data_IF_915657009055
#
_entry.id   IF_915657009055
#
_cell.length_a   1.000
_cell.length_b   1.000
_cell.length_c   1.000
_cell.angle_alpha   90.00
_cell.angle_beta   90.00
_cell.angle_gamma   90.00
#
_symmetry.space_group_name_H-M   'P 1'
#
loop_
_entity.id
_entity.type
_entity.pdbx_description
1 polymer ?
#
# COMPACT_ATOMS: atom_id res chain seq x y z
N UNK A 1 7.68 71.64 -20.13
CA UNK A 1 9.69 71.07 -19.95
C UNK A 1 9.48 70.05 -19.36
N UNK A 2 10.87 69.35 -19.81
CA UNK A 2 11.59 68.41 -19.27
C UNK A 2 11.08 67.26 -18.92
N UNK A 3 11.20 65.47 -19.11
CA UNK A 3 12.58 65.11 -19.47
C UNK A 3 12.37 63.82 -18.09
N UNK A 4 11.87 63.27 -18.39
CA UNK A 4 12.79 61.56 -18.29
C UNK A 4 12.80 60.68 -17.06
N UNK A 5 13.07 59.90 -16.84
CA UNK A 5 12.09 58.44 -16.71
C UNK A 5 12.41 57.32 -15.10
N UNK A 6 11.62 56.93 -14.03
CA UNK A 6 12.57 56.15 -13.61
C UNK A 6 11.59 54.64 -13.45
N UNK A 7 11.70 53.77 -14.00
CA UNK A 7 11.87 52.43 -13.81
C UNK A 7 10.72 51.63 -13.22
N UNK A 8 10.87 50.54 -14.20
CA UNK A 8 9.84 49.40 -13.58
C UNK A 8 10.72 48.32 -12.32
N UNK A 9 9.56 48.31 -11.03
CA UNK A 9 10.57 46.93 -10.56
C UNK A 9 10.33 46.00 -11.16
N UNK A 10 11.96 45.24 -11.13
CA UNK A 10 11.94 43.93 -11.29
C UNK A 10 10.86 43.09 -11.39
N UNK A 11 10.45 42.14 -11.99
CA UNK A 11 9.77 40.62 -12.68
C UNK A 11 10.66 39.90 -11.24
N UNK A 12 9.49 39.52 -10.49
CA UNK A 12 9.72 38.79 -9.22
C UNK A 12 10.06 37.34 -9.64
N UNK A 13 11.40 36.95 -9.95
CA UNK A 13 11.73 35.50 -10.11
C UNK A 13 10.27 34.71 -9.50
N UNK A 14 9.97 33.90 -10.75
CA UNK A 14 9.17 32.86 -10.18
C UNK A 14 9.64 32.16 -9.22
N UNK A 15 9.67 32.03 -7.59
CA UNK A 15 10.13 30.69 -6.55
C UNK A 15 9.56 29.78 -7.37
N UNK A 16 10.68 28.61 -7.33
CA UNK A 16 10.38 27.16 -8.18
C UNK A 16 9.42 26.70 -7.25
N UNK A 17 7.96 26.32 -8.08
CA UNK A 17 6.94 25.89 -7.90
C UNK A 17 7.17 24.67 -6.45
N UNK A 18 6.33 25.30 -5.12
CA UNK A 18 6.26 24.18 -4.58
C UNK A 18 5.92 22.79 -4.69
N UNK A 19 5.53 21.53 -3.99
CA UNK A 19 5.20 20.30 -4.30
C UNK A 19 3.97 20.77 -5.00
N UNK A 20 3.94 19.67 -6.42
CA UNK A 20 2.44 19.93 -6.90
C UNK A 20 1.36 19.45 -6.08
N UNK A 21 0.48 20.16 -6.00
CA UNK A 21 -0.73 19.67 -5.22
C UNK A 21 -1.87 18.86 -5.92
N UNK A 22 -1.62 18.53 -6.02
CA UNK A 22 -2.34 16.88 -6.92
C UNK A 22 -1.81 15.60 -7.08
N UNK A 23 -0.60 15.08 -6.44
CA UNK A 23 -0.07 14.12 -6.88
C UNK A 23 -0.14 13.26 -5.97
N UNK A 24 -0.85 11.76 -5.53
CA UNK A 24 -1.32 11.26 -4.35
C UNK A 24 0.39 11.01 -4.07
N UNK A 25 0.90 11.70 -3.10
CA UNK A 25 2.44 11.52 -2.18
C UNK A 25 2.69 9.92 -1.40
N UNK A 26 3.33 8.79 -2.31
CA UNK A 26 3.64 7.81 -1.62
C UNK A 26 3.75 7.86 -0.50
N UNK A 27 3.33 6.85 0.51
CA UNK A 27 3.73 7.29 2.41
C UNK A 27 4.28 6.41 3.19
N UNK A 28 4.48 5.06 1.89
CA UNK A 28 5.45 4.12 2.27
C UNK A 28 6.61 4.15 1.30
N UNK A 29 8.05 3.42 1.52
CA UNK A 29 8.93 2.79 0.17
C UNK A 29 9.37 1.68 0.87
N UNK A 30 10.41 1.07 0.10
CA UNK A 30 10.79 -0.14 0.57
C UNK A 30 11.87 -0.66 -0.55
N UNK A 31 13.08 -0.97 -0.55
CA UNK A 31 13.47 -1.65 -0.96
C UNK A 31 13.35 -3.02 -1.95
N UNK A 32 12.75 -3.60 -1.30
CA UNK A 32 11.64 -5.01 -1.94
C UNK A 32 10.31 -5.48 -0.79
N UNK A 33 9.60 -6.06 -1.16
CA UNK A 33 8.33 -6.14 -0.64
C UNK A 33 7.71 -7.62 -1.02
N UNK A 34 6.81 -7.78 -0.05
CA UNK A 34 7.04 -9.03 -0.09
C UNK A 34 4.56 -9.15 -0.50
N UNK A 35 4.19 -10.39 -1.54
CA UNK A 35 2.72 -10.37 -1.53
C UNK A 35 2.40 -12.02 -0.71
N UNK A 36 1.58 -11.11 -0.02
CA UNK A 36 1.00 -12.10 1.48
C UNK A 36 -0.17 -12.77 0.53
N UNK A 37 -0.52 -14.50 0.71
CA UNK A 37 -1.42 -14.84 0.03
C UNK A 37 -1.98 -16.00 0.97
N UNK A 38 -3.31 -16.23 1.21
CA UNK A 38 -4.01 -17.02 2.32
C UNK A 38 -5.27 -17.14 1.36
N UNK A 39 -6.56 -17.97 1.89
CA UNK A 39 -7.72 -17.99 1.32
C UNK A 39 -8.84 -18.15 2.79
N UNK A 40 -10.35 -17.37 2.36
CA UNK A 40 -11.13 -17.86 3.29
C UNK A 40 -12.41 -17.58 2.78
N UNK A 41 -13.66 -17.82 3.63
CA UNK A 41 -14.81 -18.29 2.84
C UNK A 41 -15.69 -17.08 2.38
N UNK A 42 -15.94 -16.81 1.18
CA UNK A 42 -16.65 -15.54 0.69
C UNK A 42 -17.90 -15.67 1.36
N UNK A 43 -18.28 -14.79 2.03
CA UNK A 43 -19.53 -14.57 2.45
C UNK A 43 -21.00 -14.53 1.50
N UNK A 44 -20.49 -14.23 0.44
CA UNK A 44 -21.56 -14.60 -0.02
C UNK A 44 -22.21 -15.48 -1.44
N UNK A 45 -21.05 -16.46 -1.67
CA UNK A 45 -21.01 -17.45 -2.16
C UNK A 45 -20.32 -18.93 -1.57
N UNK A 46 -20.08 -18.59 -0.72
CA UNK A 46 -19.40 -19.47 0.63
C UNK A 46 -18.26 -20.21 -0.39
N UNK A 47 -17.39 -20.25 -1.40
CA UNK A 47 -16.27 -20.53 -1.71
C UNK A 47 -15.09 -20.03 -1.37
N UNK A 48 -14.23 -20.67 -1.71
CA UNK A 48 -12.66 -20.78 -0.33
C UNK A 48 -11.89 -20.06 -1.39
N UNK A 49 -12.06 -18.72 -1.43
CA UNK A 49 -11.52 -17.22 -2.07
C UNK A 49 -9.99 -17.57 -2.28
N UNK A 50 -9.05 -17.36 -3.03
CA UNK A 50 -7.87 -16.40 -2.74
C UNK A 50 -7.43 -15.40 -1.94
N UNK A 51 -7.02 -14.83 -1.55
CA UNK A 51 -6.59 -13.36 -0.74
C UNK A 51 -5.48 -13.23 -0.54
N UNK A 52 -4.78 -11.47 -0.94
CA UNK A 52 -3.66 -11.21 -0.56
C UNK A 52 -3.34 -10.06 0.01
N UNK A 53 -2.19 -10.06 0.61
CA UNK A 53 -1.98 -8.32 0.92
C UNK A 53 -0.58 -7.79 0.51
N UNK A 54 0.02 -6.70 0.64
CA UNK A 54 0.82 -6.61 0.59
C UNK A 54 1.63 -6.60 2.10
N UNK A 55 3.01 -6.73 2.10
CA UNK A 55 3.64 -6.61 3.78
C UNK A 55 5.17 -5.73 2.86
N UNK A 56 5.64 -5.04 3.82
CA UNK A 56 6.77 -4.44 3.69
C UNK A 56 7.36 -4.67 5.09
N UNK A 57 9.03 -5.05 4.92
CA UNK A 57 9.91 -5.49 6.35
C UNK A 57 10.85 -4.80 6.20
N UNK A 58 11.51 -3.89 7.20
CA UNK A 58 12.31 -3.65 7.26
C UNK A 58 14.00 -3.44 6.68
N UNK A 59 14.43 -2.88 5.91
CA UNK A 59 14.42 -1.63 5.78
C UNK A 59 13.49 -0.95 4.84
N UNK A 60 12.37 0.10 5.28
CA UNK A 60 11.33 0.25 5.04
C UNK A 60 11.33 2.34 5.47
N UNK A 61 11.12 3.47 4.77
CA UNK A 61 10.51 4.45 5.30
C UNK A 61 9.18 4.29 4.69
N UNK A 62 8.19 5.11 6.24
CA UNK A 62 6.81 5.93 6.16
C UNK A 62 6.77 7.17 6.38
N UNK A 63 6.02 7.91 6.22
CA UNK A 63 5.70 8.86 6.59
C UNK A 63 3.91 8.83 6.84
N UNK A 64 3.66 10.32 7.52
CA UNK A 64 2.38 10.59 7.99
C UNK A 64 1.71 12.13 7.05
N UNK A 65 0.66 12.12 6.11
CA UNK A 65 0.72 13.06 5.17
C UNK A 65 2.32 13.89 5.01
N UNK A 66 2.14 15.03 5.03
CA UNK A 66 3.33 15.69 4.75
C UNK A 66 4.30 15.85 5.58
N UNK A 67 5.03 14.70 6.89
CA UNK A 67 5.49 14.73 7.15
C UNK A 67 6.80 13.97 6.76
N UNK A 68 7.98 14.33 7.30
CA UNK A 68 9.04 13.53 7.25
C UNK A 68 8.83 11.95 6.90
N UNK A 69 9.96 11.78 6.38
CA UNK A 69 10.27 10.29 5.96
C UNK A 69 10.60 9.29 7.35
N UNK A 70 10.49 8.66 7.92
CA UNK A 70 10.90 7.82 9.27
C UNK A 70 11.33 6.24 8.96
N UNK A 71 12.40 5.88 9.73
CA UNK A 71 12.19 4.08 9.73
C UNK A 71 10.87 3.42 10.09
N UNK A 72 10.80 2.15 9.51
CA UNK A 72 9.93 1.37 9.98
C UNK A 72 10.72 0.87 10.74
N UNK A 73 10.38 0.30 11.75
CA UNK A 73 11.06 -0.57 13.07
C UNK A 73 10.29 -1.83 12.85
N UNK A 74 9.62 -2.39 12.20
CA UNK A 74 8.78 -3.42 12.43
C UNK A 74 7.95 -3.51 10.93
N UNK A 75 7.83 -4.82 10.46
CA UNK A 75 7.38 -5.20 9.50
C UNK A 75 5.56 -4.79 9.46
N UNK A 76 5.45 -4.59 8.39
CA UNK A 76 3.61 -4.33 8.46
C UNK A 76 3.01 -4.91 7.32
N UNK A 77 1.80 -4.93 7.41
CA UNK A 77 0.87 -5.66 6.12
C UNK A 77 0.27 -3.91 6.13
N UNK A 78 0.02 -3.70 4.62
CA UNK A 78 -0.80 -2.51 4.23
C UNK A 78 -2.33 -2.77 3.53
N UNK A 79 -3.14 -1.98 3.94
CA UNK A 79 -4.55 -2.13 3.88
C UNK A 79 -4.72 -0.84 3.38
N UNK A 80 -5.90 -0.16 2.80
CA UNK A 80 -6.61 0.54 1.65
C UNK A 80 -5.57 1.11 0.92
N UNK A 81 -4.86 0.54 0.16
CA UNK A 81 -3.80 0.98 -0.44
C UNK A 81 -4.67 1.94 -2.02
N UNK A 82 -4.50 3.04 -2.10
CA UNK A 82 -4.76 3.87 -2.38
C UNK A 82 -4.30 4.17 -3.69
N UNK A 83 -2.92 3.83 -4.07
CA UNK A 83 -2.12 3.89 -4.79
C UNK A 83 -1.06 2.98 -4.94
N UNK A 84 -0.38 2.80 -6.19
CA UNK A 84 0.55 1.86 -6.57
C UNK A 84 0.64 1.96 -7.91
N UNK A 85 2.57 2.14 -7.73
CA UNK A 85 3.15 1.89 -9.45
C UNK A 85 2.78 1.11 -10.31
N UNK A 86 2.64 1.23 -11.32
CA UNK A 86 2.56 0.65 -13.02
C UNK A 86 3.00 -0.61 -12.58
N UNK A 87 4.08 -0.68 -12.28
CA UNK A 87 4.78 -1.82 -12.49
C UNK A 87 5.06 -3.11 -11.04
N UNK A 88 4.25 -2.67 -10.54
CA UNK A 88 3.55 -3.30 -9.31
C UNK A 88 2.34 -3.91 -9.42
N UNK A 89 1.52 -2.58 -9.80
CA UNK A 89 0.03 -2.99 -9.94
C UNK A 89 0.00 -4.13 -11.56
N UNK A 90 1.20 -4.08 -12.08
CA UNK A 90 1.34 -5.42 -13.68
C UNK A 90 1.94 -6.46 -13.02
N UNK A 91 2.54 -6.70 -12.17
CA UNK A 91 2.61 -7.59 -11.14
C UNK A 91 1.70 -8.54 -10.41
N UNK A 92 0.92 -7.57 -10.09
CA UNK A 92 -0.51 -8.23 -9.28
C UNK A 92 -1.25 -8.44 -10.08
N UNK A 93 -1.73 -7.98 -11.11
CA UNK A 93 -2.67 -8.59 -12.63
C UNK A 93 -1.45 -10.21 -12.48
N UNK A 94 -0.85 -10.17 -13.15
CA UNK A 94 -0.53 -11.42 -12.76
C UNK A 94 -0.27 -12.62 -11.96
N UNK A 95 0.15 -12.29 -10.77
CA UNK A 95 0.20 -13.02 -9.08
C UNK A 95 -1.01 -13.18 -8.78
N UNK A 96 -1.86 -11.89 -8.71
CA UNK A 96 -3.38 -12.46 -7.52
C UNK A 96 -3.94 -11.85 -8.43
N UNK A 97 -4.95 -11.87 -9.95
CA UNK A 97 -5.69 -11.26 -10.25
C UNK A 97 -6.56 -10.98 -10.36
N UNK A 98 -7.30 -11.44 -8.45
CA UNK A 98 -8.37 -11.10 -7.98
C UNK A 98 -7.86 -9.97 -7.19
N UNK A 99 -6.55 -9.14 -6.64
CA UNK A 99 -6.68 -8.40 -6.07
C UNK A 99 -6.27 -6.98 -6.93
N UNK A 100 -7.53 -6.22 -7.11
CA UNK A 100 -6.99 -5.23 -7.79
C UNK A 100 -8.17 -3.91 -7.02
N UNK A 101 -8.02 -2.83 -7.56
CA UNK A 101 -8.46 -1.56 -7.85
C UNK A 101 -9.99 -1.36 -7.70
N UNK A 102 -10.31 -1.43 -6.55
CA UNK A 102 -12.19 -1.04 -7.02
C UNK A 102 -12.56 0.35 -5.41
N UNK A 103 -14.31 0.24 -6.04
CA UNK A 103 -14.42 1.38 -5.13
C UNK A 103 -15.56 0.28 -3.95
N UNK A 104 -15.01 0.47 -2.81
CA UNK A 104 -16.23 0.00 -1.64
C UNK A 104 -17.43 0.92 -1.58
N UNK A 105 -18.23 0.58 -0.98
CA UNK A 105 -19.30 1.18 -0.03
C UNK A 105 -19.08 2.46 0.83
N UNK A 106 -18.67 1.67 1.56
CA UNK A 106 -17.93 2.54 2.89
C UNK A 106 -16.94 3.39 2.67
N UNK A 107 -15.75 3.23 1.83
CA UNK A 107 -14.60 4.04 1.52
C UNK A 107 -15.25 4.86 0.38
N UNK A 108 -14.47 6.28 0.95
CA UNK A 108 -14.92 7.37 -0.26
C UNK A 108 -13.89 7.72 -1.18
N UNK A 109 -12.42 6.41 -1.77
CA UNK A 109 -11.41 6.33 -2.01
C UNK A 109 -11.81 4.74 -2.86
N UNK A 110 -11.58 4.95 -3.99
CA UNK A 110 -10.82 3.32 -4.16
C UNK A 110 -9.80 2.92 -4.20
N UNK A 111 -9.47 1.27 -3.40
CA UNK A 111 -8.07 0.72 -3.02
C UNK A 111 -8.45 -0.26 -3.63
N UNK A 112 -7.13 -0.99 -3.63
CA UNK A 112 -6.76 -2.31 -4.14
C UNK A 112 -7.42 -3.54 -2.72
N UNK A 113 -8.15 -3.93 -3.55
CA UNK A 113 -8.81 -5.01 -2.45
C UNK A 113 -8.93 -6.55 -3.15
N UNK A 114 -9.71 -7.38 -2.25
CA UNK A 114 -9.85 -8.72 -3.00
C UNK A 114 -11.49 -8.93 -3.60
N UNK A 115 -11.51 -9.40 -4.68
CA UNK A 115 -12.78 -10.12 -4.94
C UNK A 115 -12.52 -11.61 -5.15
N UNK A 116 -14.09 -12.27 -4.86
CA UNK A 116 -13.80 -13.77 -4.83
C UNK A 116 -13.75 -14.50 -6.60
N UNK A 117 -12.73 -15.32 -6.97
CA UNK A 117 -13.08 -15.72 -7.58
C UNK A 117 -13.68 -16.83 -8.37
N UNK A 118 -14.73 -17.09 -7.15
CA UNK A 118 -15.95 -17.52 -8.21
C UNK A 118 -17.36 -16.99 -8.46
N UNK A 119 -17.42 -15.73 -7.44
CA UNK A 119 -18.43 -15.22 -7.90
C UNK A 119 -18.44 -13.67 -8.10
N UNK A 120 -17.01 -12.80 -7.66
CA UNK A 120 -16.81 -11.27 -7.97
C UNK A 120 -17.08 -10.32 -6.97
N UNK A 121 -17.93 -10.98 -5.85
CA UNK A 121 -17.97 -10.49 -4.53
C UNK A 121 -16.76 -9.46 -3.91
N UNK A 122 -17.09 -8.61 -3.85
CA UNK A 122 -15.93 -7.48 -3.12
C UNK A 122 -15.15 -8.03 -1.62
N UNK A 123 -14.23 -8.16 -1.48
CA UNK A 123 -13.60 -8.61 -0.16
C UNK A 123 -12.59 -8.11 0.62
N UNK A 124 -13.08 -6.72 1.23
CA UNK A 124 -12.37 -6.04 1.88
C UNK A 124 -11.19 -6.20 2.88
N UNK A 125 -10.68 -5.02 3.55
CA UNK A 125 -9.52 -5.39 4.46
C UNK A 125 -9.98 -5.28 5.96
N UNK A 126 -11.26 -5.17 6.30
CA UNK A 126 -12.22 -5.74 7.22
C UNK A 126 -12.29 -6.84 7.87
N UNK A 127 -12.26 -7.89 5.99
CA UNK A 127 -12.54 -9.13 6.81
C UNK A 127 -10.74 -10.22 6.15
N UNK A 128 -10.11 -9.15 5.52
CA UNK A 128 -8.76 -9.96 4.87
C UNK A 128 -7.68 -9.74 5.69
N UNK A 129 -7.80 -8.09 6.80
CA UNK A 129 -6.63 -7.64 7.41
C UNK A 129 -6.92 -7.49 8.81
N UNK A 130 -7.93 -6.72 8.94
CA UNK A 130 -8.44 -6.08 10.18
C UNK A 130 -9.31 -6.68 11.25
N UNK A 131 -9.56 -8.14 10.86
CA UNK A 131 -10.90 -8.56 11.96
C UNK A 131 -10.10 -9.80 12.63
N UNK A 132 -10.17 -9.87 14.05
CA UNK A 132 -9.21 -10.75 14.66
C UNK A 132 -9.10 -12.30 14.17
N UNK A 133 -9.74 -12.95 13.21
CA UNK A 133 -10.04 -13.72 12.65
C UNK A 133 -9.67 -13.93 11.36
N UNK A 134 -9.48 -12.81 11.11
CA UNK A 134 -9.08 -12.47 9.39
C UNK A 134 -7.54 -12.73 8.97
N UNK A 135 -7.23 -13.82 7.83
CA UNK A 135 -6.18 -14.85 7.41
C UNK A 135 -4.98 -14.27 7.41
N UNK A 136 -5.12 -12.75 7.08
CA UNK A 136 -3.68 -11.49 7.20
C UNK A 136 -3.39 -10.89 7.87
N UNK A 137 -4.18 -10.85 9.29
CA UNK A 137 -4.31 -10.21 10.70
C UNK A 137 -2.94 -9.80 11.28
N UNK A 138 -2.85 -8.91 11.72
CA UNK A 138 -1.12 -8.41 11.96
C UNK A 138 -0.76 -8.93 13.34
N UNK A 139 -1.75 -8.98 14.40
CA UNK A 139 -2.02 -9.78 15.46
C UNK A 139 -1.39 -11.35 15.51
N UNK A 140 -1.91 -11.90 14.53
CA UNK A 140 -1.99 -13.63 13.95
C UNK A 140 -1.26 -13.93 12.72
N UNK A 141 -0.39 -12.80 12.63
CA UNK A 141 -0.09 -12.89 11.36
C UNK A 141 1.17 -13.99 11.26
N UNK A 142 0.62 -15.72 10.92
CA UNK A 142 1.40 -16.44 10.99
C UNK A 142 2.18 -17.04 9.86
N UNK A 143 3.69 -16.85 9.48
CA UNK A 143 4.27 -17.30 8.11
C UNK A 143 3.67 -18.72 7.96
N UNK A 144 3.84 -19.45 8.66
CA UNK A 144 3.31 -20.91 8.16
C UNK A 144 2.07 -21.33 7.67
N UNK A 145 0.74 -20.17 8.09
CA UNK A 145 -0.75 -20.08 7.27
C UNK A 145 -0.72 -19.57 6.05
N UNK A 146 0.64 -18.42 6.18
CA UNK A 146 0.35 -17.52 4.94
C UNK A 146 1.40 -18.11 3.79
N UNK A 147 1.04 -18.01 2.76
CA UNK A 147 2.24 -18.40 1.74
C UNK A 147 2.59 -16.62 1.11
N UNK A 148 4.06 -16.18 0.97
CA UNK A 148 4.88 -15.00 1.03
C UNK A 148 5.66 -15.51 0.52
N UNK A 149 5.44 -14.56 -0.68
CA UNK A 149 6.32 -14.55 -2.00
C UNK A 149 7.69 -13.26 -1.83
N UNK A 150 7.99 -13.03 -1.90
CA UNK A 150 9.53 -12.21 -2.32
C UNK A 150 9.41 -11.59 -3.37
N UNK A 151 9.23 -10.44 -3.62
CA UNK A 151 9.70 -9.21 -5.18
C UNK A 151 10.88 -8.27 -4.38
N UNK A 152 11.95 -8.97 -5.16
CA UNK A 152 13.01 -8.18 -5.02
C UNK A 152 13.52 -7.28 -6.27
N UNK A 153 11.90 -5.96 -5.74
CA UNK A 153 11.97 -4.83 -6.38
C UNK A 153 11.54 -3.76 -5.78
N UNK A 154 11.95 -2.69 -6.04
CA UNK A 154 11.73 -1.30 -5.06
C UNK A 154 10.22 -1.07 -5.08
N UNK A 155 9.66 -0.83 -3.51
CA UNK A 155 8.47 -0.95 -3.77
C UNK A 155 7.94 0.84 -3.42
N UNK A 156 6.38 1.29 -3.40
CA UNK A 156 6.01 2.20 -3.01
C UNK A 156 4.63 2.25 -3.14
N UNK A 157 3.97 2.73 -2.08
CA UNK A 157 2.27 2.80 -1.72
C UNK A 157 1.61 4.33 -1.19
N UNK A 158 0.71 4.32 -1.50
CA UNK A 158 -0.27 5.30 -0.54
C UNK A 158 -0.92 4.30 -0.07
N UNK A 159 -0.83 4.18 1.66
CA UNK A 159 -1.84 2.66 2.11
C UNK A 159 -1.78 3.03 3.78
N UNK A 160 -2.26 2.59 4.27
CA UNK A 160 -2.54 2.73 5.72
C UNK A 160 -1.66 0.98 6.34
N UNK A 161 -0.51 1.31 7.29
CA UNK A 161 0.01 0.14 7.88
C UNK A 161 -0.58 -0.59 9.34
N UNK A 162 -0.10 -1.39 8.77
CA UNK A 162 -0.44 -2.28 10.82
C UNK A 162 0.68 -3.36 10.77
N UNK A 163 1.35 -2.68 11.54
CA UNK A 163 2.18 -3.23 12.20
C UNK A 163 1.81 -4.65 12.63
N UNK A 164 2.69 -5.62 12.82
CA UNK A 164 3.09 -6.92 13.35
C UNK A 164 3.22 -7.46 14.07
N UNK A 165 2.40 -7.81 15.08
CA UNK A 165 2.76 -7.72 16.86
C UNK A 165 3.91 -8.60 17.04
N UNK A 166 4.78 -9.56 16.12
CA UNK A 166 5.59 -10.50 16.29
C UNK A 166 6.56 -10.20 15.40
N UNK A 167 7.90 -9.73 15.46
CA UNK A 167 8.40 -9.41 14.32
C UNK A 167 9.58 -10.15 14.37
N UNK A 168 9.53 -10.98 15.28
CA UNK A 168 10.62 -12.65 15.38
C UNK A 168 10.36 -13.40 14.28
N UNK A 169 9.19 -13.36 13.98
CA UNK A 169 8.85 -14.56 12.57
C UNK A 169 9.56 -13.64 11.12
N UNK A 170 10.34 -12.29 11.51
CA UNK A 170 10.40 -11.79 10.04
C UNK A 170 12.36 -11.95 9.19
N UNK A 171 12.86 -12.06 10.43
CA UNK A 171 14.05 -12.27 9.95
C UNK A 171 14.18 -13.45 9.02
N UNK A 172 13.31 -14.52 9.17
CA UNK A 172 13.24 -15.69 8.51
C UNK A 172 13.05 -15.61 7.01
N UNK A 173 12.44 -14.01 7.06
CA UNK A 173 11.09 -13.97 5.28
C UNK A 173 12.81 -13.42 4.20
N UNK A 174 13.86 -12.83 5.30
CA UNK A 174 15.01 -12.73 4.04
C UNK A 174 15.66 -13.72 3.30
N UNK A 175 15.67 -15.24 4.02
CA UNK A 175 16.04 -16.30 3.83
C UNK A 175 15.31 -17.23 2.69
N UNK A 176 14.41 -17.44 2.40
CA UNK A 176 13.64 -18.49 1.70
C UNK A 176 13.34 -17.50 -0.08
#
# INVERSE_FOLDING_TARGET
MKLWPKRKPRSEAKTPAGPNPGAPSFNVRAPTYLVAGNHLRCWTCSGNAAVYALVVAPPFDRRDGARQWEPGTSPAVLAYIESLPERIADHLKLTAPRYFRDASQWHRRPYWMNHCEYCGAKIGDAETIESAIAPLNTGRFQPANVKLSHVPQPFEALATLHNCSDPVSVEAWRTK
#
